data_IF_606132543611
#
_entry.id   IF_606132543611
#
_cell.length_a   1.000
_cell.length_b   1.000
_cell.length_c   1.000
_cell.angle_alpha   90.00
_cell.angle_beta   90.00
_cell.angle_gamma   90.00
#
_symmetry.space_group_name_H-M   'P 1'
#
loop_
_entity.id
_entity.type
_entity.pdbx_description
1 polymer ?
#
# COMPACT_ATOMS: atom_id res chain seq x y z
N UNK A 1 -8.83 -6.06 12.40
CA UNK A 1 -7.80 -5.67 12.61
C UNK A 1 -6.80 -6.33 11.44
N UNK A 2 -7.08 -6.53 10.04
CA UNK A 2 -6.64 -7.34 8.78
C UNK A 2 -7.02 -6.42 7.78
N UNK A 3 -6.14 -5.85 6.74
CA UNK A 3 -6.09 -5.70 5.52
C UNK A 3 -6.69 -6.85 4.55
N UNK A 4 -6.78 -7.68 4.70
CA UNK A 4 -7.00 -8.91 4.47
C UNK A 4 -8.00 -8.54 2.36
N UNK A 5 -8.49 -8.24 2.44
CA UNK A 5 -9.49 -7.76 1.43
C UNK A 5 -9.25 -6.43 0.59
N UNK A 6 -8.29 -6.29 0.26
CA UNK A 6 -8.34 -4.89 -0.85
C UNK A 6 -7.68 -5.40 -2.08
N UNK A 7 -6.88 -6.46 -1.90
CA UNK A 7 -6.25 -6.98 -3.08
C UNK A 7 -6.37 -7.73 -4.10
N UNK A 8 -7.50 -8.94 -3.28
CA UNK A 8 -7.98 -9.77 -4.81
C UNK A 8 -9.18 -9.29 -5.55
N UNK A 9 -9.93 -8.28 -5.14
CA UNK A 9 -10.75 -7.56 -6.34
C UNK A 9 -10.40 -6.52 -7.09
N UNK A 10 -9.35 -5.70 -6.63
CA UNK A 10 -8.46 -4.91 -7.68
C UNK A 10 -7.99 -5.27 -9.22
N UNK A 11 -7.64 -6.50 -8.78
CA UNK A 11 -7.51 -7.35 -9.54
C UNK A 11 -8.19 -7.96 -10.89
N UNK A 12 -9.12 -8.42 -10.36
CA UNK A 12 -10.31 -9.54 -11.01
C UNK A 12 -10.81 -8.26 -11.91
N UNK A 13 -11.27 -6.93 -11.16
CA UNK A 13 -12.43 -5.86 -11.73
C UNK A 13 -11.19 -5.37 -13.23
N UNK A 14 -9.86 -5.58 -13.14
CA UNK A 14 -9.08 -5.00 -14.42
C UNK A 14 -9.31 -6.34 -15.18
N UNK A 15 -9.70 -7.35 -14.89
CA UNK A 15 -9.57 -8.18 -16.03
C UNK A 15 -10.55 -8.88 -16.19
N UNK A 16 -11.93 -8.68 -15.22
CA UNK A 16 -13.32 -8.82 -15.93
C UNK A 16 -13.82 -7.96 -16.75
N UNK A 17 -13.26 -7.07 -17.29
CA UNK A 17 -13.43 -5.91 -18.05
C UNK A 17 -13.48 -5.14 -19.37
N UNK A 18 -12.40 -6.18 -20.04
CA UNK A 18 -11.39 -6.00 -21.54
C UNK A 18 -11.40 -7.46 -21.71
N UNK A 19 -12.21 -7.89 -22.47
CA UNK A 19 -12.28 -8.60 -24.00
C UNK A 19 -11.39 -8.08 -24.99
N UNK A 20 -9.66 -7.64 -24.71
CA UNK A 20 -9.32 -7.39 -25.93
C UNK A 20 -7.83 -7.77 -26.25
N UNK A 21 -7.42 -8.40 -26.84
CA UNK A 21 -6.28 -8.92 -27.29
C UNK A 21 -5.56 -7.89 -28.16
N UNK A 22 -4.62 -7.24 -27.38
CA UNK A 22 -3.88 -6.66 -28.10
C UNK A 22 -3.03 -5.37 -27.32
N UNK A 23 -1.70 -5.84 -27.21
CA UNK A 23 -0.69 -5.33 -26.71
C UNK A 23 -0.85 -4.11 -25.35
N UNK A 24 -0.94 -5.07 -24.23
CA UNK A 24 -1.54 -4.31 -22.72
C UNK A 24 -0.17 -3.54 -22.05
N UNK A 25 1.25 -3.54 -22.66
CA UNK A 25 2.08 -3.34 -21.83
C UNK A 25 2.61 -1.92 -22.07
N UNK A 26 2.44 -0.96 -23.19
CA UNK A 26 2.81 0.58 -23.74
C UNK A 26 1.67 1.67 -22.55
N UNK A 27 0.46 1.14 -22.69
CA UNK A 27 -0.78 2.20 -22.14
C UNK A 27 -0.89 1.82 -20.75
N UNK A 28 -0.19 1.17 -20.42
CA UNK A 28 -1.04 0.97 -18.79
C UNK A 28 0.67 1.73 -17.63
N UNK A 29 1.85 2.06 -18.68
CA UNK A 29 2.82 2.34 -17.84
C UNK A 29 2.87 3.89 -17.76
N UNK A 30 2.61 4.67 -19.03
CA UNK A 30 2.66 5.86 -19.40
C UNK A 30 1.48 6.39 -17.93
N UNK A 31 0.15 6.32 -18.13
CA UNK A 31 -0.93 6.70 -16.87
C UNK A 31 -0.45 6.31 -15.33
N UNK A 32 0.19 5.16 -14.77
CA UNK A 32 0.64 5.22 -13.58
C UNK A 32 1.76 5.87 -13.51
N UNK A 33 3.03 6.26 -14.43
CA UNK A 33 3.75 7.05 -14.15
C UNK A 33 3.56 8.47 -13.61
N UNK A 34 2.36 9.05 -14.71
CA UNK A 34 1.78 10.31 -14.85
C UNK A 34 1.25 10.67 -13.20
N UNK A 35 0.44 9.57 -12.47
CA UNK A 35 -0.17 9.67 -11.33
C UNK A 35 0.48 9.64 -10.28
N UNK A 36 1.42 8.53 -10.35
CA UNK A 36 2.67 8.96 -9.17
C UNK A 36 3.17 10.30 -9.15
N UNK A 37 3.66 10.40 -10.39
CA UNK A 37 4.15 12.03 -10.27
C UNK A 37 3.12 12.94 -9.67
N UNK A 38 1.98 13.09 -9.95
CA UNK A 38 1.38 14.44 -8.78
C UNK A 38 1.08 14.06 -7.58
N UNK A 39 1.65 13.13 -6.78
CA UNK A 39 1.52 12.65 -5.71
C UNK A 39 3.12 12.86 -4.66
N UNK A 40 4.14 13.00 -5.77
CA UNK A 40 5.64 13.24 -5.39
C UNK A 40 5.72 13.99 -4.33
N UNK A 41 5.00 15.49 -4.62
CA UNK A 41 5.86 16.26 -3.22
C UNK A 41 5.04 16.00 -2.10
N UNK A 42 4.06 15.29 -1.67
CA UNK A 42 3.13 14.91 -0.71
C UNK A 42 3.56 13.14 -0.21
N UNK A 43 4.61 12.51 -0.99
CA UNK A 43 5.50 10.99 -0.64
C UNK A 43 6.35 11.53 -0.17
N UNK A 44 7.02 12.45 -0.74
CA UNK A 44 8.64 13.22 -0.58
C UNK A 44 8.36 14.00 1.39
N UNK A 45 7.57 14.80 1.55
CA UNK A 45 6.97 15.33 2.65
C UNK A 45 6.63 14.65 3.33
N UNK A 46 6.11 13.46 3.55
CA UNK A 46 5.70 12.32 4.05
C UNK A 46 6.38 11.34 4.81
N UNK A 47 7.70 11.08 4.01
CA UNK A 47 9.02 10.38 4.12
C UNK A 47 10.11 10.88 5.09
N UNK A 48 10.22 12.54 4.29
CA UNK A 48 11.22 13.35 5.46
C UNK A 48 10.83 13.02 6.86
N UNK A 49 9.29 13.62 7.10
CA UNK A 49 8.76 13.48 8.05
C UNK A 49 9.05 12.75 9.15
N UNK A 50 8.61 11.70 8.65
CA UNK A 50 8.40 10.58 9.49
C UNK A 50 9.66 9.31 9.52
N UNK A 51 10.94 9.79 8.50
CA UNK A 51 11.72 9.20 7.82
C UNK A 51 11.51 7.73 7.77
N UNK A 52 10.97 7.46 6.81
CA UNK A 52 10.96 6.26 6.35
C UNK A 52 10.62 6.61 4.47
N UNK A 53 11.87 5.50 4.12
CA UNK A 53 12.04 5.76 2.47
C UNK A 53 10.72 6.33 1.80
N UNK A 54 11.07 7.29 0.30
CA UNK A 54 9.88 7.06 -0.25
C UNK A 54 9.90 6.67 -1.19
N UNK A 55 10.53 5.52 -1.68
CA UNK A 55 10.64 4.58 -2.43
C UNK A 55 9.72 3.30 -1.93
N UNK A 56 9.85 2.66 -0.56
CA UNK A 56 8.94 1.88 0.30
C UNK A 56 7.45 2.65 -0.22
N UNK A 57 6.79 3.66 0.16
CA UNK A 57 5.83 4.38 0.63
C UNK A 57 5.23 4.51 -1.38
N UNK A 58 6.09 4.47 -2.27
CA UNK A 58 6.12 4.80 -3.44
C UNK A 58 5.55 2.71 -4.19
N UNK A 59 6.22 2.21 -3.39
CA UNK A 59 6.09 0.60 -3.91
C UNK A 59 4.79 0.53 -3.13
N UNK A 60 4.77 0.74 -1.75
CA UNK A 60 3.38 0.34 -0.81
C UNK A 60 1.83 1.05 -1.86
N UNK A 61 1.74 2.33 -2.14
CA UNK A 61 0.89 2.81 -2.78
C UNK A 61 0.85 2.12 -4.12
N UNK A 62 1.77 2.10 -4.90
CA UNK A 62 1.52 1.55 -5.83
C UNK A 62 0.83 -0.23 -5.96
N UNK A 63 1.16 -1.05 -4.70
CA UNK A 63 0.38 -2.21 -4.97
C UNK A 63 -0.64 -2.13 -3.76
N UNK A 64 -1.47 -0.75 -3.66
CA UNK A 64 -2.33 -1.09 -2.80
C UNK A 64 -3.72 -0.06 -4.02
N UNK A 65 -3.61 0.58 -4.53
CA UNK A 65 -4.13 1.46 -5.40
C UNK A 65 -4.33 1.95 -6.48
N UNK A 66 -2.72 1.40 -6.79
CA UNK A 66 -1.88 1.96 -8.16
C UNK A 66 -2.31 3.01 -8.41
N UNK A 67 -1.81 4.18 -7.66
CA UNK A 67 -2.38 5.38 -7.55
C UNK A 67 -3.42 6.04 -7.70
N UNK A 68 -4.77 5.26 -7.37
CA UNK A 68 -5.94 5.35 -7.13
C UNK A 68 -6.49 6.61 -5.91
N UNK A 69 -6.65 8.00 -5.60
CA UNK A 69 -6.87 8.31 -4.15
C UNK A 69 -8.53 7.64 -3.98
N UNK A 70 -9.78 7.69 -5.25
CA UNK A 70 -10.68 7.22 -4.47
C UNK A 70 -10.92 5.47 -4.33
N UNK A 71 -9.69 4.97 -4.34
CA UNK A 71 -9.92 3.30 -4.30
C UNK A 71 -10.20 3.01 -3.11
N UNK A 72 -11.66 1.94 -2.74
CA UNK A 72 -12.64 1.79 -2.09
C UNK A 72 -12.73 -0.20 -1.86
N UNK A 73 -12.28 -0.62 -0.96
CA UNK A 73 -12.01 -1.77 -1.24
C UNK A 73 -12.77 -2.51 -1.01
N UNK A 74 -13.61 -3.61 -0.62
CA UNK A 74 -14.30 -4.72 -0.08
C UNK A 74 -14.62 -4.73 1.16
N UNK A 75 -13.78 -4.54 1.92
CA UNK A 75 -13.62 -4.36 3.21
C UNK A 75 -13.50 -3.19 4.13
N UNK A 76 -13.69 -1.93 3.13
CA UNK A 76 -13.30 -0.37 3.10
C UNK A 76 -12.32 -0.30 3.36
N UNK A 77 -11.35 -0.61 3.66
CA UNK A 77 -10.39 0.06 3.32
C UNK A 77 -9.83 1.21 2.31
N UNK A 78 -9.32 2.21 2.50
CA UNK A 78 -9.82 3.84 1.55
C UNK A 78 -8.30 4.32 1.49
N UNK A 79 -8.33 4.99 -0.06
CA UNK A 79 -7.44 5.84 -0.55
C UNK A 79 -6.12 5.13 -0.84
N UNK A 80 -5.03 6.07 -1.15
CA UNK A 80 -4.18 5.73 -2.25
C UNK A 80 -3.34 4.51 -1.24
N UNK A 81 -3.30 4.61 0.28
CA UNK A 81 -2.57 3.57 0.94
C UNK A 81 -3.69 2.65 2.34
N UNK A 82 -4.92 2.19 1.29
CA UNK A 82 -5.94 1.49 1.74
C UNK A 82 -5.88 1.50 3.03
N UNK A 83 -5.93 2.45 3.95
CA UNK A 83 -6.19 2.57 5.28
C UNK A 83 -7.60 1.86 5.92
N UNK A 84 -7.68 1.36 6.54
CA UNK A 84 -9.02 0.59 7.30
C UNK A 84 -9.42 1.90 8.08
N UNK A 85 -10.55 1.59 8.18
CA UNK A 85 -11.33 2.91 8.83
C UNK A 85 -10.85 3.29 10.60
N UNK A 86 -10.78 2.23 11.18
CA UNK A 86 -10.74 2.20 12.89
C UNK A 86 -9.13 2.04 12.44
N UNK A 87 -8.04 2.03 11.42
CA UNK A 87 -6.45 2.34 11.35
C UNK A 87 -6.12 3.86 10.91
N UNK A 88 -6.73 4.29 10.20
CA UNK A 88 -7.32 5.79 10.01
C UNK A 88 -7.69 6.58 10.73
N UNK A 89 -8.55 5.82 11.80
CA UNK A 89 -9.00 7.05 13.17
C UNK A 89 -7.68 7.13 14.17
N UNK A 90 -7.58 5.87 14.02
CA UNK A 90 -6.24 5.61 14.99
C UNK A 90 -4.89 6.81 14.77
N UNK A 91 -4.90 6.67 13.60
CA UNK A 91 -3.30 7.72 12.88
C UNK A 91 -3.92 8.88 13.06
N UNK A 92 -5.00 9.50 12.95
CA UNK A 92 -5.56 10.79 13.21
C UNK A 92 -6.09 11.44 11.81
N UNK A 93 -6.38 10.54 10.86
CA UNK A 93 -7.42 10.78 9.28
C UNK A 93 -8.35 10.85 9.46
N UNK A 94 -8.70 11.95 9.53
CA UNK A 94 -10.16 12.44 9.37
C UNK A 94 -10.76 12.27 8.26
N UNK A 95 -10.39 12.30 6.73
CA UNK A 95 -10.64 12.09 5.33
C UNK A 95 -9.48 11.31 4.97
N UNK A 96 -9.89 9.87 4.76
CA UNK A 96 -9.10 8.31 4.06
C UNK A 96 -9.31 8.86 2.63
N UNK A 97 -10.29 9.35 2.10
CA UNK A 97 -9.70 9.94 0.48
C UNK A 97 -9.08 11.09 0.11
N UNK A 98 -9.01 12.00 1.21
CA UNK A 98 -7.72 13.00 0.94
C UNK A 98 -6.30 12.45 0.65
N UNK A 99 -5.86 12.82 -0.34
CA UNK A 99 -4.78 12.25 -0.26
C UNK A 99 -3.16 12.49 0.23
N UNK A 100 -3.39 13.56 0.96
CA UNK A 100 -2.27 14.28 2.07
C UNK A 100 -2.40 13.08 3.03
N UNK A 101 -3.90 13.20 4.01
CA UNK A 101 -3.99 12.90 5.03
C UNK A 101 -3.51 11.40 4.80
N UNK A 102 -4.41 10.32 3.77
CA UNK A 102 -4.29 9.35 3.58
C UNK A 102 -2.51 8.97 3.43
N UNK A 103 -1.97 9.72 2.75
CA UNK A 103 -0.42 9.35 2.52
C UNK A 103 0.22 9.73 3.88
N UNK A 104 -0.17 10.97 4.53
CA UNK A 104 0.28 10.81 6.12
C UNK A 104 0.31 9.55 6.85
N UNK A 105 -0.61 9.40 7.23
CA UNK A 105 -1.47 8.58 7.75
C UNK A 105 -0.74 6.84 7.86
N UNK A 106 -0.48 6.92 6.69
CA UNK A 106 -0.01 5.19 5.79
C UNK A 106 1.65 5.18 6.26
N UNK A 107 2.28 6.54 5.72
CA UNK A 107 3.45 6.57 6.34
C UNK A 107 3.53 6.57 7.65
N UNK A 108 3.02 7.14 8.60
CA UNK A 108 2.87 6.93 9.82
C UNK A 108 3.17 5.42 9.99
N UNK A 109 1.59 5.16 10.03
CA UNK A 109 1.68 3.24 10.13
C UNK A 109 3.01 2.62 10.09
N UNK A 110 3.46 2.83 8.42
CA UNK A 110 4.59 2.20 8.03
C UNK A 110 6.58 2.32 9.07
N UNK A 111 6.43 3.92 9.83
CA UNK A 111 7.42 4.27 10.58
C UNK A 111 7.26 3.28 11.86
N UNK A 112 5.93 3.07 12.26
CA UNK A 112 5.39 2.25 13.66
C UNK A 112 5.86 1.00 13.57
N UNK A 113 5.49 0.16 12.09
CA UNK A 113 5.51 -0.91 11.98
C UNK A 113 7.19 -1.11 11.67
N UNK A 114 8.31 -0.29 11.28
CA UNK A 114 9.38 -0.48 11.03
C UNK A 114 10.21 -0.45 12.44
N UNK A 115 9.71 0.42 13.73
CA UNK A 115 9.83 0.71 14.70
C UNK A 115 9.91 -0.87 15.45
N UNK A 116 8.71 -0.70 15.06
CA UNK A 116 8.18 -2.38 15.65
C UNK A 116 8.83 -3.95 15.73
N UNK A 117 9.45 -4.12 14.53
CA UNK A 117 10.29 -4.61 13.35
C UNK A 117 11.81 -4.37 13.26
N UNK A 118 12.17 -3.61 14.39
CA UNK A 118 13.70 -3.19 14.03
C UNK A 118 14.17 -3.28 12.67
N UNK A 119 13.67 -2.60 11.67
CA UNK A 119 14.18 -2.01 10.79
C UNK A 119 14.01 -3.59 9.64
N UNK A 120 13.50 -4.35 10.21
CA UNK A 120 12.91 -5.21 9.47
C UNK A 120 12.24 -5.13 8.11
N UNK A 121 12.64 -4.74 6.59
CA UNK A 121 11.62 -4.38 5.70
C UNK A 121 10.54 -5.80 5.24
N UNK A 122 10.58 -6.78 5.50
CA UNK A 122 10.37 -7.96 4.85
C UNK A 122 8.77 -8.24 5.93
N UNK A 123 9.01 -7.77 7.74
CA UNK A 123 8.69 -8.47 8.56
C UNK A 123 7.51 -7.26 8.76
N UNK A 124 7.95 -5.57 8.21
CA UNK A 124 7.18 -4.46 8.09
C UNK A 124 6.16 -4.78 7.46
N UNK A 125 6.58 -4.64 5.87
CA UNK A 125 5.77 -4.62 4.94
C UNK A 125 4.65 -6.15 5.26
N UNK A 126 5.27 -7.24 5.54
CA UNK A 126 3.97 -7.92 5.81
C UNK A 126 3.31 -7.94 7.52
N UNK A 127 3.67 -7.20 8.37
CA UNK A 127 2.70 -6.52 9.41
C UNK A 127 1.87 -5.68 8.83
N UNK A 128 2.07 -4.74 7.65
CA UNK A 128 1.32 -3.55 6.78
C UNK A 128 0.02 -4.58 6.52
N UNK A 129 0.10 -5.58 5.77
CA UNK A 129 -0.72 -6.02 5.19
C UNK A 129 -1.62 -6.86 6.35
N UNK A 130 -0.59 -8.31 7.14
CA UNK A 130 -1.52 -8.87 7.87
C UNK A 130 -1.64 -8.43 9.77
N UNK A 131 -1.39 -7.48 9.62
CA UNK A 131 -1.20 -6.66 10.76
C UNK A 131 -0.02 -7.34 11.89
N UNK A 132 0.55 -6.61 12.50
CA UNK A 132 2.05 -6.74 13.37
C UNK A 132 1.24 -7.99 14.70
N UNK A 133 0.58 -8.51 15.02
CA UNK A 133 0.19 -9.55 15.21
C UNK A 133 0.34 -10.98 15.35
N UNK A 134 0.15 -10.70 13.67
CA UNK A 134 0.07 -12.20 12.82
C UNK A 134 1.47 -12.01 12.53
N UNK A 135 2.31 -11.29 12.56
CA UNK A 135 4.05 -11.39 12.40
C UNK A 135 4.49 -11.45 13.63
N UNK A 136 3.64 -11.57 14.36
CA UNK A 136 4.76 -11.48 15.77
C UNK A 136 4.14 -13.01 16.09
N UNK A 137 2.85 -13.44 16.08
CA UNK A 137 2.51 -15.04 16.35
C UNK A 137 3.58 -15.81 15.48
N UNK A 138 3.99 -15.59 14.44
CA UNK A 138 4.31 -16.54 13.28
C UNK A 138 5.72 -16.38 13.82
N UNK A 139 6.70 -15.07 13.99
CA UNK A 139 7.79 -14.71 14.24
C UNK A 139 8.23 -14.57 12.90
N UNK A 140 7.30 -13.76 11.96
CA UNK A 140 8.13 -13.95 11.12
C UNK A 140 6.60 -13.78 9.75
N UNK A 141 7.35 -13.46 7.80
CA UNK A 141 5.67 -13.89 7.17
C UNK A 141 4.70 -14.76 7.90
N UNK A 142 3.31 -14.43 8.39
CA UNK A 142 2.62 -14.95 8.44
C UNK A 142 2.09 -16.47 6.80
N UNK A 143 2.31 -17.76 7.10
CA UNK A 143 2.10 -18.25 6.13
C UNK A 143 0.17 -18.31 5.75
N UNK A 144 0.18 -17.03 5.14
CA UNK A 144 -1.04 -16.82 4.06
C UNK A 144 -0.65 -16.37 3.26
N UNK A 145 -1.15 -17.10 2.18
CA UNK A 145 -0.55 -16.74 0.50
C UNK A 145 -0.70 -15.60 -0.32
N UNK A 146 -1.60 -14.59 0.24
CA UNK A 146 -1.79 -13.46 0.19
C UNK A 146 -1.05 -12.48 0.98
N UNK A 147 -0.79 -12.69 1.81
CA UNK A 147 0.71 -12.13 2.51
C UNK A 147 1.91 -11.83 1.94
N UNK A 148 2.29 -13.36 1.37
CA UNK A 148 3.65 -13.74 0.89
C UNK A 148 3.42 -12.72 -0.34
N UNK A 149 2.55 -13.09 -1.17
CA UNK A 149 2.66 -12.50 -2.70
C UNK A 149 2.74 -11.23 -2.30
N UNK A 150 1.79 -10.17 -1.27
CA UNK A 150 2.07 -9.08 -1.31
C UNK A 150 3.11 -8.76 -1.18
N UNK A 151 3.91 -9.10 0.32
CA UNK A 151 5.55 -8.75 0.27
C UNK A 151 6.49 -9.42 -0.85
N UNK A 152 6.52 -10.12 -1.57
CA UNK A 152 7.02 -10.24 -2.75
C UNK A 152 6.88 -9.01 -3.95
N UNK A 153 6.01 -8.51 -3.63
CA UNK A 153 5.02 -7.54 -4.98
C UNK A 153 6.00 -6.00 -4.58
N UNK A 154 5.98 -6.20 -3.58
CA UNK A 154 6.03 -4.82 -2.75
C UNK A 154 7.52 -4.29 -2.83
N UNK A 155 8.66 -5.86 -2.36
CA UNK A 155 9.85 -5.37 -1.99
C UNK A 155 10.20 -5.80 -4.18
N UNK A 156 9.77 -6.02 -4.79
CA UNK A 156 10.16 -6.22 -6.15
C UNK A 156 10.21 -5.15 -6.73
N UNK A 157 9.23 -4.10 -6.16
CA UNK A 157 8.85 -2.81 -6.79
C UNK A 157 9.65 -1.65 -5.78
N UNK A 158 9.93 -1.81 -4.99
CA UNK A 158 10.77 -1.21 -4.14
C UNK A 158 12.11 -0.86 -4.81
N UNK A 159 12.43 0.43 -4.67
CA UNK A 159 13.77 0.64 -5.73
C UNK A 159 13.61 1.02 -6.85
N UNK A 160 12.88 0.45 -7.75
CA UNK A 160 12.35 1.01 -9.06
C UNK A 160 11.16 1.86 -9.08
N UNK A 161 10.59 2.55 -8.37
CA UNK A 161 9.30 3.22 -8.53
C UNK A 161 9.87 4.50 -8.58
#
# INVERSE_FOLDING_TARGET
>A
MVMIQALIKLLEKTLAGKGLSGDLSELSGSSTSKKAGSFESIIQKASAKYGVDADLVKAVIQNESAYDPEAVSSAGAMGLMQLMPATAASLGVENPLDPEENIEGGVKLLRELLNQFGGNLTNTVAAYNAGAGAVQQYGGVPPYQETQLYVNRVLSTYGKS
#
